data_IF_507221201792
#
_entry.id   IF_507221201792
#
_cell.length_a   1.000
_cell.length_b   1.000
_cell.length_c   1.000
_cell.angle_alpha   90.00
_cell.angle_beta   90.00
_cell.angle_gamma   90.00
#
_symmetry.space_group_name_H-M   'P 1'
#
loop_
_entity.id
_entity.type
_entity.pdbx_description
1 polymer ?
#
# COMPACT_ATOMS: atom_id res chain seq x y z
N UNK A 1 10.74 15.54 14.27
CA UNK A 1 11.53 14.70 15.13
C UNK A 1 11.14 13.42 13.95
N UNK A 2 12.53 12.46 13.50
CA UNK A 2 12.24 11.69 12.60
C UNK A 2 11.87 10.41 13.63
N UNK A 3 10.69 10.04 13.18
CA UNK A 3 10.57 8.91 14.04
C UNK A 3 11.15 7.74 13.11
N UNK A 4 12.77 7.03 14.23
CA UNK A 4 13.08 5.99 13.13
C UNK A 4 12.73 4.37 13.80
N UNK A 5 11.74 4.19 13.73
CA UNK A 5 11.21 3.01 13.54
C UNK A 5 12.19 1.63 12.75
N UNK A 6 12.89 0.74 13.75
CA UNK A 6 14.12 0.13 13.05
C UNK A 6 12.80 -1.53 12.94
N UNK A 7 12.71 -1.88 11.94
CA UNK A 7 11.94 -2.83 11.38
C UNK A 7 12.62 -4.42 11.36
N UNK A 8 12.30 -5.13 11.92
CA UNK A 8 12.91 -6.44 11.33
C UNK A 8 12.90 -6.76 10.30
N UNK A 9 14.24 -6.91 9.31
CA UNK A 9 14.20 -7.28 7.63
C UNK A 9 15.55 -6.29 7.55
N UNK A 10 15.74 -5.49 7.69
CA UNK A 10 16.72 -4.78 7.06
C UNK A 10 16.51 -3.09 6.39
N UNK A 11 14.40 -2.98 6.01
CA UNK A 11 14.30 -1.93 5.58
C UNK A 11 13.98 -1.24 6.78
N UNK A 12 14.47 0.05 6.30
CA UNK A 12 13.86 1.23 7.29
C UNK A 12 13.06 2.47 6.76
N UNK A 13 12.14 2.20 7.57
CA UNK A 13 10.92 3.51 7.04
C UNK A 13 10.95 4.68 7.77
N UNK A 14 11.79 5.53 6.82
CA UNK A 14 12.04 6.65 7.71
C UNK A 14 10.60 7.62 6.87
N UNK A 15 9.88 8.12 7.72
CA UNK A 15 8.78 9.25 7.97
C UNK A 15 9.19 10.49 8.18
N UNK A 16 8.93 11.39 7.32
CA UNK A 16 9.20 12.82 7.84
C UNK A 16 7.95 13.65 8.12
N UNK A 17 7.67 14.29 9.10
CA UNK A 17 6.52 14.96 9.52
C UNK A 17 6.45 16.42 9.39
N UNK A 18 5.38 16.93 8.69
CA UNK A 18 5.82 18.33 8.41
C UNK A 18 4.64 18.92 8.90
N UNK A 19 4.94 19.97 10.23
CA UNK A 19 4.51 20.76 10.78
C UNK A 19 4.68 22.11 10.76
N UNK A 20 3.36 23.13 10.35
CA UNK A 20 3.57 24.73 9.85
C UNK A 20 3.46 24.80 11.53
N UNK A 21 3.80 25.99 11.71
CA UNK A 21 3.98 26.78 13.29
C UNK A 21 2.63 27.29 13.33
N UNK A 22 2.06 26.84 14.50
CA UNK A 22 0.87 27.23 15.35
C UNK A 22 0.27 28.98 14.79
N UNK A 23 1.32 29.92 14.56
CA UNK A 23 1.09 31.24 14.85
C UNK A 23 1.33 31.48 12.84
N UNK A 24 2.38 30.70 12.92
CA UNK A 24 2.50 30.82 11.14
C UNK A 24 1.68 31.27 9.75
N UNK A 25 1.88 32.02 8.95
CA UNK A 25 1.03 31.76 7.70
C UNK A 25 0.75 30.44 7.26
N UNK A 26 0.02 29.99 6.50
CA UNK A 26 -0.54 28.32 6.09
C UNK A 26 0.35 28.55 4.77
N UNK A 27 0.94 26.91 4.48
CA UNK A 27 2.19 26.62 4.20
C UNK A 27 1.45 25.71 3.19
N UNK A 28 2.25 25.39 1.78
CA UNK A 28 1.63 24.72 0.86
C UNK A 28 2.36 23.26 1.09
N UNK A 29 2.55 22.13 0.69
CA UNK A 29 3.08 20.67 0.56
C UNK A 29 2.50 20.65 -0.81
N UNK A 30 3.65 20.29 -1.74
CA UNK A 30 3.33 19.60 -2.55
C UNK A 30 3.79 18.12 -2.78
N UNK A 31 2.91 17.19 -3.29
CA UNK A 31 3.27 15.86 -3.55
C UNK A 31 3.44 14.95 -4.54
N UNK A 32 4.23 14.40 -4.34
CA UNK A 32 4.41 13.61 -6.04
C UNK A 32 4.87 12.26 -5.80
N UNK A 33 4.95 11.26 -6.49
CA UNK A 33 5.73 10.16 -6.42
C UNK A 33 7.00 10.02 -7.49
N UNK A 34 8.07 9.05 -7.11
CA UNK A 34 9.02 9.19 -7.80
C UNK A 34 9.09 8.16 -8.74
N UNK A 35 7.86 7.80 -9.86
CA UNK A 35 7.82 7.14 -10.88
C UNK A 35 6.78 7.62 -11.42
N UNK A 36 6.95 7.26 -13.21
CA UNK A 36 5.73 8.62 -13.57
C UNK A 36 4.43 7.70 -13.47
N UNK A 37 3.17 8.56 -13.21
CA UNK A 37 1.92 7.47 -12.87
C UNK A 37 1.09 9.20 -11.77
N UNK A 38 0.15 8.24 -11.40
CA UNK A 38 -1.15 9.28 -10.77
C UNK A 38 -0.57 9.01 -9.29
N UNK A 39 -0.98 10.19 -8.86
CA UNK A 39 -1.18 10.05 -7.42
C UNK A 39 -3.01 10.01 -6.59
N UNK A 40 -3.08 9.35 -5.92
CA UNK A 40 -4.82 9.40 -5.26
C UNK A 40 -4.76 9.83 -3.93
N UNK A 41 -5.89 10.33 -3.44
CA UNK A 41 -6.34 10.18 -2.18
C UNK A 41 -6.84 9.43 -1.58
N UNK A 42 -7.05 8.34 -0.40
CA UNK A 42 -8.04 7.48 0.07
C UNK A 42 -8.89 7.92 1.41
N UNK A 43 -9.49 8.44 1.74
CA UNK A 43 -10.38 8.63 2.69
C UNK A 43 -10.60 7.46 3.53
N UNK A 44 -9.81 7.47 4.60
CA UNK A 44 -9.44 6.28 5.72
C UNK A 44 -11.06 6.69 6.95
N UNK A 45 -11.87 5.87 7.17
CA UNK A 45 -12.96 6.62 8.29
C UNK A 45 -13.14 5.00 9.18
N UNK A 46 -12.32 5.00 9.81
CA UNK A 46 -11.77 3.85 10.61
C UNK A 46 -11.22 2.45 10.29
N UNK A 47 -11.37 2.41 9.57
CA UNK A 47 -11.02 0.85 8.14
C UNK A 47 -8.98 1.16 7.99
N UNK A 48 -8.92 0.12 7.74
CA UNK A 48 -7.41 -0.04 7.06
C UNK A 48 -7.49 -0.49 5.79
N UNK A 49 -6.20 0.02 5.03
CA UNK A 49 -5.72 -0.42 3.73
C UNK A 49 -4.43 -1.37 4.15
N UNK A 50 -3.92 -2.44 3.26
CA UNK A 50 -2.65 -2.65 2.95
C UNK A 50 -2.47 -1.90 1.71
N UNK A 51 -0.80 -1.66 2.21
CA UNK A 51 -0.71 -0.84 0.38
C UNK A 51 0.66 -2.22 0.32
N UNK A 52 1.17 -1.74 -1.16
CA UNK A 52 2.08 -2.47 -1.64
C UNK A 52 3.23 -1.44 -1.36
N UNK A 53 4.57 -2.22 -1.27
CA UNK A 53 5.69 -1.13 -1.12
C UNK A 53 5.87 -0.31 -1.86
N UNK A 54 6.38 0.91 -1.57
CA UNK A 54 6.51 1.86 -2.49
C UNK A 54 5.02 2.94 -2.79
N UNK A 55 4.02 2.08 -2.96
CA UNK A 55 3.04 2.71 -2.78
C UNK A 55 2.29 4.03 -2.15
N UNK A 56 2.89 4.31 -1.02
CA UNK A 56 2.72 5.20 0.48
C UNK A 56 3.38 6.40 0.01
N UNK A 57 2.26 7.90 -0.09
CA UNK A 57 2.80 9.10 -0.22
C UNK A 57 2.65 9.96 0.73
N UNK A 58 1.93 9.94 1.58
CA UNK A 58 2.01 10.91 2.76
C UNK A 58 0.43 10.21 3.28
N UNK A 59 0.61 10.76 4.64
CA UNK A 59 -1.37 10.78 5.36
C UNK A 59 -1.34 12.03 6.51
N UNK A 60 -2.33 11.86 6.89
CA UNK A 60 -2.50 13.11 7.95
C UNK A 60 -2.39 12.22 9.10
N UNK A 61 -2.43 13.37 10.52
CA UNK A 61 -1.70 12.87 11.78
C UNK A 61 -2.95 11.83 12.22
N UNK A 62 -4.02 11.60 11.88
CA UNK A 62 -5.08 10.55 11.97
C UNK A 62 -4.86 9.25 11.47
N UNK A 63 -3.87 8.80 10.60
CA UNK A 63 -3.36 7.62 10.83
C UNK A 63 -2.30 7.25 11.17
N UNK A 64 -2.11 5.84 11.85
CA UNK A 64 -1.29 4.89 11.92
C UNK A 64 -0.51 4.37 11.16
N UNK A 65 0.50 3.90 10.49
CA UNK A 65 0.96 3.43 9.80
C UNK A 65 1.71 1.87 10.45
N UNK A 66 1.37 0.63 10.25
CA UNK A 66 2.15 -0.34 10.83
C UNK A 66 2.23 -1.55 9.74
N UNK A 67 3.87 -2.06 9.52
CA UNK A 67 4.29 -2.87 8.82
C UNK A 67 3.60 -4.40 9.17
N UNK A 68 2.77 -5.12 8.68
CA UNK A 68 2.28 -6.23 8.57
C UNK A 68 2.52 -7.03 8.17
N UNK A 69 3.32 -8.54 8.74
CA UNK A 69 3.21 -9.29 7.56
C UNK A 69 2.03 -10.32 6.98
N UNK A 70 2.11 -10.12 5.59
CA UNK A 70 1.29 -10.57 4.44
C UNK A 70 1.42 -12.27 4.67
N UNK A 71 1.95 -12.71 5.45
CA UNK A 71 1.50 -14.34 5.57
C UNK A 71 2.17 -15.05 4.81
N UNK A 72 2.43 -16.57 4.69
CA UNK A 72 3.36 -17.77 4.25
C UNK A 72 3.06 -17.07 2.42
N UNK A 73 2.21 -16.92 1.97
CA UNK A 73 1.60 -16.74 0.86
C UNK A 73 2.68 -15.75 -0.06
N UNK A 74 2.90 -14.84 0.51
CA UNK A 74 4.24 -13.48 -0.10
C UNK A 74 5.47 -14.07 0.04
N UNK A 75 5.92 -15.48 0.44
CA UNK A 75 7.02 -15.88 0.10
C UNK A 75 6.66 -16.38 -1.83
N UNK A 76 6.21 -16.84 -1.99
CA UNK A 76 6.43 -17.16 -3.59
C UNK A 76 6.38 -15.80 -4.08
N UNK A 77 5.94 -14.82 -3.69
CA UNK A 77 5.68 -14.01 -5.18
C UNK A 77 7.24 -12.83 -4.88
N UNK A 78 7.97 -12.60 -5.49
CA UNK A 78 8.83 -12.07 -5.39
C UNK A 78 8.70 -10.90 -4.99
N UNK A 79 7.91 -9.91 -4.36
CA UNK A 79 7.35 -8.65 -3.89
C UNK A 79 7.38 -8.75 -2.38
N UNK A 80 7.97 -9.01 -1.49
CA UNK A 80 8.38 -8.78 -0.17
C UNK A 80 7.50 -9.03 1.00
N UNK A 81 8.16 -9.69 1.89
CA UNK A 81 7.30 -10.43 2.85
C UNK A 81 6.91 -9.53 3.78
N UNK A 82 6.53 -7.77 3.58
CA UNK A 82 6.10 -7.06 4.34
C UNK A 82 5.22 -5.78 3.63
N UNK A 83 3.80 -5.46 3.68
CA UNK A 83 3.14 -5.24 3.28
C UNK A 83 2.50 -3.66 4.19
N UNK A 84 2.82 -2.29 4.01
CA UNK A 84 2.34 -1.16 4.94
C UNK A 84 1.11 -1.52 5.32
N UNK A 85 0.35 -1.35 6.24
CA UNK A 85 -1.00 -1.47 6.80
C UNK A 85 -1.09 0.07 7.21
N UNK A 86 -1.90 0.82 6.67
CA UNK A 86 -2.24 2.15 7.46
C UNK A 86 -3.89 1.93 7.78
N UNK A 87 -4.04 2.57 8.65
CA UNK A 87 -5.31 2.93 9.65
C UNK A 87 -5.25 4.15 10.51
N UNK A 88 -6.69 4.52 10.81
CA UNK A 88 -7.33 5.37 11.43
C UNK A 88 -8.34 6.04 10.79
N UNK A 89 -8.23 7.60 10.80
CA UNK A 89 -8.94 8.25 10.61
C UNK A 89 -8.11 9.64 9.47
N UNK A 90 -8.57 9.53 8.27
CA UNK A 90 -7.69 10.79 7.80
C UNK A 90 -7.14 10.44 6.04
N UNK A 91 -7.41 11.44 5.41
CA UNK A 91 -6.43 11.11 4.15
C UNK A 91 -4.95 10.34 4.28
N UNK A 92 -5.33 9.16 3.28
CA UNK A 92 -3.83 8.95 2.79
C UNK A 92 -3.92 9.06 1.65
N UNK A 93 -2.54 9.46 1.32
CA UNK A 93 -1.87 9.42 -0.18
C UNK A 93 -1.29 8.10 -1.37
N UNK A 94 -1.91 8.21 -2.20
CA UNK A 94 -1.32 6.54 -2.57
C UNK A 94 -0.63 7.19 -3.81
N UNK A 95 0.15 6.65 -5.00
CA UNK A 95 0.93 6.61 -5.86
C UNK A 95 1.33 5.22 -6.38
N UNK A 96 0.62 5.63 -7.96
CA UNK A 96 1.39 4.06 -8.64
C UNK A 96 1.84 4.38 -9.98
N UNK A 97 2.44 3.83 -10.52
CA UNK A 97 3.27 3.95 -12.08
C UNK A 97 1.93 3.57 -12.98
N UNK A 98 1.78 4.41 -13.62
CA UNK A 98 0.62 4.78 -14.74
C UNK A 98 -0.88 5.43 -14.15
N UNK A 99 -1.92 4.81 -14.46
CA UNK A 99 -3.24 5.25 -14.03
C UNK A 99 -3.76 4.27 -12.55
N UNK A 100 -4.39 4.72 -11.78
CA UNK A 100 -4.92 4.47 -10.70
C UNK A 100 -6.27 4.19 -11.49
N UNK A 101 -6.81 3.25 -10.92
CA UNK A 101 -8.35 2.38 -10.58
C UNK A 101 -8.94 1.96 -9.45
N UNK A 102 -10.07 1.99 -9.05
CA UNK A 102 -10.46 1.49 -8.10
C UNK A 102 -11.47 0.59 -8.24
N UNK A 103 -11.72 -0.97 -7.81
CA UNK A 103 -13.12 -1.54 -8.00
C UNK A 103 -13.00 -2.44 -6.93
N UNK A 104 -14.53 -2.18 -6.64
CA UNK A 104 -15.41 -2.86 -6.05
C UNK A 104 -15.32 -4.83 -6.13
N UNK A 105 -15.08 -5.28 -5.26
CA UNK A 105 -14.77 -6.76 -5.46
C UNK A 105 -16.07 -7.27 -4.95
N UNK A 106 -16.53 -8.23 -5.51
CA UNK A 106 -17.83 -8.72 -4.72
C UNK A 106 -17.37 -10.48 -5.55
N UNK A 107 -17.53 -11.50 -4.61
CA UNK A 107 -16.92 -12.68 -4.82
C UNK A 107 -15.47 -12.52 -5.19
N UNK A 108 -15.29 -13.32 -6.23
CA UNK A 108 -13.71 -13.69 -6.92
C UNK A 108 -13.24 -12.34 -7.99
N UNK A 109 -12.18 -12.00 -7.89
CA UNK A 109 -11.71 -11.12 -9.10
C UNK A 109 -9.83 -11.79 -9.16
N UNK A 110 -9.48 -11.78 -10.77
CA UNK A 110 -8.33 -12.16 -10.71
C UNK A 110 -7.65 -11.24 -11.51
N UNK A 111 -6.75 -11.13 -11.11
CA UNK A 111 -5.58 -10.01 -11.57
C UNK A 111 -3.87 -10.49 -11.15
N UNK A 112 -3.19 -9.86 -11.99
CA UNK A 112 -1.83 -10.13 -11.59
C UNK A 112 -1.20 -9.13 -10.19
N UNK A 113 -0.43 -9.70 -9.82
CA UNK A 113 -0.03 -9.22 -8.43
C UNK A 113 1.04 -7.81 -8.60
N UNK A 114 1.59 -8.04 -9.56
CA UNK A 114 2.07 -6.48 -9.71
C UNK A 114 1.14 -5.56 -10.10
N UNK A 115 -0.13 -5.50 -10.57
CA UNK A 115 -0.92 -4.19 -10.38
C UNK A 115 -2.09 -3.87 -9.27
N UNK A 116 -1.45 -4.36 -8.26
CA UNK A 116 -2.11 -4.03 -6.85
C UNK A 116 -1.77 -3.30 -6.28
N UNK A 117 -2.32 -1.71 -6.04
CA UNK A 117 -1.60 -0.42 -5.58
C UNK A 117 -1.90 -0.93 -3.57
N UNK A 118 -3.36 -1.20 -3.72
CA UNK A 118 -3.82 -1.26 -2.51
C UNK A 118 -5.11 -2.34 -2.09
N UNK A 119 -5.25 -2.25 -1.26
CA UNK A 119 -6.70 -3.71 -0.71
C UNK A 119 -7.46 -3.41 0.82
N UNK A 120 -8.18 -3.56 0.99
CA UNK A 120 -8.76 -3.99 2.41
C UNK A 120 -8.50 -4.84 3.24
N UNK A 121 -8.42 -5.21 4.73
CA UNK A 121 -7.39 -6.29 5.00
C UNK A 121 -8.70 -7.48 4.92
N UNK A 122 -9.85 -7.16 4.61
CA UNK A 122 -11.27 -8.57 4.37
C UNK A 122 -11.08 -9.24 3.57
N UNK A 123 -10.01 -8.51 2.17
CA UNK A 123 -9.88 -8.99 0.76
C UNK A 123 -8.72 -10.11 1.34
N UNK A 124 -9.06 -11.58 0.74
CA UNK A 124 -8.27 -12.30 1.27
C UNK A 124 -7.40 -13.13 -0.47
N UNK A 125 -6.14 -12.78 -0.15
CA UNK A 125 -5.12 -12.99 -1.48
C UNK A 125 -5.12 -14.34 -1.46
N UNK A 126 -5.37 -15.02 -2.66
CA UNK A 126 -4.94 -16.31 -3.00
C UNK A 126 -4.05 -16.54 -4.03
N UNK A 127 -3.18 -16.87 -4.02
CA UNK A 127 -1.80 -16.76 -5.43
C UNK A 127 -2.12 -18.44 -5.94
N UNK A 128 -2.64 -18.45 -6.83
CA UNK A 128 -2.65 -19.23 -8.36
C UNK A 128 -1.52 -19.18 -9.31
N UNK A 129 -0.76 -20.46 -9.93
CA UNK A 129 -0.20 -20.52 -11.39
C UNK A 129 -1.13 -20.80 -12.02
N UNK A 130 -1.12 -19.97 -12.71
CA UNK A 130 -1.75 -19.14 -14.37
C UNK A 130 -1.39 -20.60 -15.30
N UNK A 131 -1.35 -21.73 -15.51
CA UNK A 131 -0.99 -22.49 -16.75
C UNK A 131 -0.02 -23.51 -16.30
N UNK A 132 0.39 -24.92 -17.30
CA UNK A 132 1.16 -25.84 -16.52
C UNK A 132 2.46 -25.49 -16.29
N UNK A 133 3.26 -26.21 -15.84
CA UNK A 133 4.40 -26.02 -14.99
C UNK A 133 5.71 -25.20 -15.36
N UNK A 134 5.37 -24.70 -16.97
CA UNK A 134 6.14 -23.72 -17.25
C UNK A 134 5.33 -22.24 -18.12
N UNK A 135 4.19 -22.42 -17.32
CA UNK A 135 3.60 -21.25 -17.40
C UNK A 135 3.84 -20.43 -16.12
N UNK A 136 4.79 -20.91 -14.52
CA UNK A 136 4.45 -20.80 -13.39
C UNK A 136 5.62 -19.33 -12.95
N UNK A 137 5.81 -18.73 -14.14
CA UNK A 137 6.86 -17.67 -14.34
C UNK A 137 6.53 -16.58 -13.35
N UNK A 138 4.66 -16.21 -14.41
CA UNK A 138 3.72 -15.13 -14.29
C UNK A 138 2.78 -15.32 -13.00
N UNK A 139 3.29 -14.84 -11.89
CA UNK A 139 1.97 -14.93 -10.81
C UNK A 139 0.63 -14.50 -10.97
N UNK A 140 -0.56 -15.25 -10.91
CA UNK A 140 -1.78 -14.85 -10.96
C UNK A 140 -2.35 -14.45 -9.60
N UNK A 141 -2.68 -13.51 -8.96
CA UNK A 141 -3.17 -13.44 -8.00
C UNK A 141 -4.81 -13.66 -8.01
N UNK A 142 -5.27 -14.57 -6.97
CA UNK A 142 -6.87 -14.86 -7.18
C UNK A 142 -7.39 -13.95 -5.45
N UNK A 143 -8.59 -13.43 -5.86
CA UNK A 143 -9.14 -12.73 -4.82
C UNK A 143 -10.27 -13.32 -4.35
N UNK A 144 -11.14 -14.55 -3.13
CA UNK A 144 -11.65 -14.83 -2.61
C UNK A 144 -12.33 -14.29 -1.37
N UNK A 145 -13.43 -14.17 -0.89
CA UNK A 145 -14.31 -14.05 0.06
C UNK A 145 -14.22 -15.07 1.09
#
# INVERSE_FOLDING_TARGET
NAILRKLFGGETLFINEFVCPANGPPAELVLTQPTPGDVTQVDLRGNSLLLQPGAFVACSPGVTMTLGWAGFSSWFNREGLFRLKVSGQGPVWIGGYGGITTRQVTGSYIMDTGHILAYEPTIHLKVGLAGGIFSSFFGVATFSF
#
